data_IF_216014042964
#
_entry.id   IF_216014042964
#
_cell.length_a   1.000
_cell.length_b   1.000
_cell.length_c   1.000
_cell.angle_alpha   90.00
_cell.angle_beta   90.00
_cell.angle_gamma   90.00
#
_symmetry.space_group_name_H-M   'P 1'
#
loop_
_entity.id
_entity.type
_entity.pdbx_description
1 polymer ?
#
# COMPACT_ATOMS: atom_id res chain seq x y z
N UNK A 1 -3.63 11.90 8.82
CA UNK A 1 -3.79 11.41 8.01
C UNK A 1 -5.59 10.87 7.43
N UNK A 2 -6.05 10.84 6.61
CA UNK A 2 -7.74 10.66 5.95
C UNK A 2 -7.74 8.97 4.91
N UNK A 3 -8.62 8.40 5.94
CA UNK A 3 -8.92 7.11 5.11
C UNK A 3 -10.52 7.22 4.55
N UNK A 4 -10.65 6.72 3.02
CA UNK A 4 -11.67 7.44 2.52
C UNK A 4 -12.64 6.19 2.67
N UNK A 5 -14.77 6.47 2.93
CA UNK A 5 -15.32 5.11 2.95
C UNK A 5 -15.31 3.96 2.16
N UNK A 6 -14.49 4.13 0.81
CA UNK A 6 -14.01 3.46 0.44
C UNK A 6 -13.14 2.33 0.44
N UNK A 7 -11.54 2.97 0.98
CA UNK A 7 -10.21 2.64 1.59
C UNK A 7 -11.01 1.61 2.61
N UNK A 8 -11.89 2.41 3.54
CA UNK A 8 -12.05 1.63 4.95
C UNK A 8 -12.88 0.00 4.40
N UNK A 9 -13.69 0.33 3.49
CA UNK A 9 -14.50 -1.10 2.69
C UNK A 9 -13.53 -2.32 2.54
N UNK A 10 -12.79 -1.19 0.95
CA UNK A 10 -11.57 -2.27 0.62
C UNK A 10 -10.75 -3.42 1.65
N UNK A 11 -10.31 -2.94 2.89
CA UNK A 11 -9.66 -3.26 3.67
C UNK A 11 -10.39 -3.99 4.72
N UNK A 12 -11.78 -4.12 4.90
CA UNK A 12 -12.47 -4.68 5.77
C UNK A 12 -12.57 -5.91 4.43
N UNK A 13 -12.48 -6.18 3.65
CA UNK A 13 -12.88 -6.97 2.57
C UNK A 13 -11.32 -7.94 2.12
N UNK A 14 -10.32 -7.02 1.91
CA UNK A 14 -9.30 -7.70 1.60
C UNK A 14 -7.93 -7.90 2.52
N UNK A 15 -8.29 -7.32 3.49
CA UNK A 15 -7.38 -7.36 4.51
C UNK A 15 -8.09 -7.79 6.07
N UNK A 16 -9.16 -8.24 6.02
CA UNK A 16 -9.72 -8.24 7.07
C UNK A 16 -10.19 -7.33 8.17
N UNK A 17 -9.39 -5.98 8.06
CA UNK A 17 -9.18 -4.79 9.04
C UNK A 17 -10.10 -5.00 9.74
N UNK A 18 -10.72 -4.44 11.19
CA UNK A 18 -11.63 -3.86 11.37
C UNK A 18 -11.34 -2.70 11.33
N UNK A 19 -12.54 -1.86 11.26
CA UNK A 19 -12.75 -0.25 11.29
C UNK A 19 -11.84 0.51 12.53
N UNK A 20 -11.61 -0.22 13.62
CA UNK A 20 -11.04 0.45 14.59
C UNK A 20 -9.12 0.64 14.73
N UNK A 21 -8.90 -0.87 13.84
CA UNK A 21 -7.78 -0.76 13.70
C UNK A 21 -7.21 -0.50 11.89
N UNK A 22 -8.02 0.06 10.94
CA UNK A 22 -7.78 1.02 9.78
C UNK A 22 -6.51 2.21 10.18
N UNK A 23 -7.01 2.90 11.15
CA UNK A 23 -6.14 4.13 11.14
C UNK A 23 -4.64 3.37 11.59
N UNK A 24 -4.54 2.41 12.47
CA UNK A 24 -3.43 1.64 13.33
C UNK A 24 -2.30 1.37 11.70
N UNK A 25 -3.03 0.75 10.88
CA UNK A 25 -2.73 -0.42 9.80
C UNK A 25 -1.97 0.91 8.83
N UNK A 26 -3.08 1.69 8.18
CA UNK A 26 -2.64 2.85 7.78
C UNK A 26 -1.67 3.60 7.71
N UNK A 27 -1.51 4.08 8.85
CA UNK A 27 -0.33 4.81 9.90
C UNK A 27 1.07 4.02 9.58
N UNK A 28 0.48 2.93 10.03
CA UNK A 28 2.12 1.77 10.16
C UNK A 28 2.75 1.69 8.63
N UNK A 29 1.93 1.64 7.25
CA UNK A 29 1.62 1.15 6.14
C UNK A 29 2.41 2.56 5.77
N UNK A 30 1.93 3.87 6.19
CA UNK A 30 2.27 5.28 5.43
C UNK A 30 4.03 5.35 5.72
N UNK A 31 4.11 5.04 7.14
CA UNK A 31 5.48 5.06 7.65
C UNK A 31 6.49 4.20 7.12
N UNK A 32 6.14 2.77 7.53
CA UNK A 32 7.07 1.61 7.56
C UNK A 32 7.06 1.37 5.60
N UNK A 33 6.00 1.40 5.02
CA UNK A 33 5.52 0.76 3.47
C UNK A 33 7.45 1.36 2.75
N UNK A 34 7.20 0.63 1.71
CA UNK A 34 8.42 0.78 0.85
C UNK A 34 7.42 1.65 0.00
N UNK A 35 8.30 2.66 -0.59
CA UNK A 35 7.86 3.69 -1.62
C UNK A 35 8.11 3.39 -2.83
N UNK A 36 7.43 3.99 -3.80
CA UNK A 36 7.65 3.46 -4.94
C UNK A 36 9.41 3.87 -5.64
N UNK A 37 9.66 4.74 -5.17
CA UNK A 37 11.21 5.06 -5.42
C UNK A 37 12.22 3.82 -4.94
N UNK A 38 11.51 3.49 -3.87
CA UNK A 38 12.63 2.02 -3.55
C UNK A 38 11.99 0.90 -4.39
N UNK A 39 10.98 0.86 -4.99
CA UNK A 39 10.73 -0.13 -5.66
C UNK A 39 12.35 -0.29 -7.32
N UNK A 40 12.19 -1.46 -7.51
CA UNK A 40 13.43 -1.57 -8.63
C UNK A 40 12.83 -2.94 -9.47
N UNK A 41 13.24 -2.79 -10.98
CA UNK A 41 13.29 -3.90 -11.28
C UNK A 41 11.45 -4.42 -11.72
N UNK A 42 11.24 -5.72 -11.91
CA UNK A 42 9.83 -5.56 -12.13
C UNK A 42 8.74 -5.09 -11.33
N UNK A 43 8.91 -5.03 -10.08
CA UNK A 43 8.26 -4.62 -8.84
C UNK A 43 7.84 -3.12 -9.31
N UNK A 44 9.06 -1.90 -9.96
CA UNK A 44 8.77 -1.19 -10.15
C UNK A 44 8.05 -0.51 -11.66
N UNK A 45 7.79 -1.45 -12.50
CA UNK A 45 7.18 -1.68 -13.44
C UNK A 45 5.77 -1.60 -13.96
N UNK A 46 5.68 -2.75 -12.48
CA UNK A 46 4.15 -3.10 -12.09
C UNK A 46 3.53 -1.56 -11.21
N UNK A 47 4.44 -1.23 -10.27
CA UNK A 47 4.12 -0.33 -9.75
C UNK A 47 3.37 0.96 -10.43
N UNK A 48 4.49 1.44 -11.83
CA UNK A 48 4.65 2.65 -12.59
C UNK A 48 2.94 2.06 -13.78
N UNK A 49 2.74 1.31 -14.04
CA UNK A 49 1.21 0.29 -14.17
C UNK A 49 0.06 0.76 -13.29
N UNK A 50 0.40 0.85 -12.60
CA UNK A 50 -0.67 1.32 -11.24
C UNK A 50 -1.06 2.77 -11.72
N UNK A 51 -0.07 3.50 -11.28
CA UNK A 51 -0.19 5.09 -11.58
C UNK A 51 -0.76 5.42 -12.73
N UNK A 52 -0.60 4.49 -13.85
CA UNK A 52 -1.11 5.29 -15.04
C UNK A 52 -2.72 4.84 -15.18
N UNK A 53 -2.96 3.30 -13.98
CA UNK A 53 -4.41 3.31 -14.12
C UNK A 53 -5.13 4.74 -13.08
N UNK A 54 -4.38 4.52 -12.23
CA UNK A 54 -4.68 6.04 -10.98
C UNK A 54 -4.54 7.20 -11.28
N UNK A 55 -4.77 7.52 -12.48
CA UNK A 55 -4.15 8.97 -12.56
C UNK A 55 -4.06 9.99 -11.66
N UNK A 56 -5.44 9.94 -10.67
CA UNK A 56 -5.69 10.58 -9.28
C UNK A 56 -4.22 10.49 -8.46
N UNK A 57 -3.53 8.64 -8.67
CA UNK A 57 -3.24 8.63 -7.36
C UNK A 57 -1.48 9.55 -7.54
N UNK A 58 -0.54 9.57 -6.77
CA UNK A 58 0.53 10.10 -6.34
C UNK A 58 1.28 9.27 -5.29
N UNK A 59 1.27 8.48 -4.27
CA UNK A 59 2.03 7.76 -3.84
C UNK A 59 1.69 6.40 -3.36
N UNK A 60 2.27 5.23 -3.81
CA UNK A 60 2.24 4.16 -3.43
C UNK A 60 2.82 3.94 -2.11
N UNK A 61 2.36 2.80 -1.49
CA UNK A 61 3.19 2.17 -0.44
C UNK A 61 3.22 0.97 -0.59
N UNK A 62 4.26 -0.24 -0.79
CA UNK A 62 4.07 -1.12 -0.13
C UNK A 62 4.44 -1.86 0.92
N UNK A 63 3.46 -2.69 1.40
CA UNK A 63 3.48 -3.11 2.59
C UNK A 63 3.29 -5.08 2.96
N UNK A 64 3.86 -5.64 2.94
CA UNK A 64 3.74 -7.06 3.14
C UNK A 64 3.48 -7.46 2.02
N UNK A 65 2.32 -8.22 1.62
CA UNK A 65 1.37 -8.49 -0.07
C UNK A 65 0.73 -7.58 -0.51
N UNK A 66 0.26 -6.25 -0.25
CA UNK A 66 -0.25 -5.22 -0.39
C UNK A 66 0.10 -3.85 -0.96
N UNK A 67 -0.32 -3.52 -1.83
CA UNK A 67 -0.31 -2.15 -2.45
C UNK A 67 -1.17 -1.03 -1.94
N UNK A 68 -0.62 -0.38 -1.17
CA UNK A 68 -1.77 0.92 -1.08
C UNK A 68 -1.38 2.32 -1.49
N UNK A 69 -2.54 2.51 -1.94
CA UNK A 69 -2.86 3.56 -3.13
C UNK A 69 -2.75 5.18 -2.19
N UNK A 70 -2.11 5.78 -2.43
CA UNK A 70 -2.36 7.15 -1.31
C UNK A 70 -2.46 8.36 -3.08
N UNK A 71 -3.85 9.12 -2.06
CA UNK A 71 -3.30 10.59 -2.97
C UNK A 71 -3.21 11.60 -1.40
N UNK A 72 -2.09 12.31 -1.78
CA UNK A 72 -1.53 13.33 -0.33
C UNK A 72 -1.27 12.28 1.09
N UNK A 73 -2.28 12.54 1.81
CA UNK A 73 -2.81 12.14 3.26
C UNK A 73 -3.81 11.21 2.79
N UNK A 74 -4.19 10.85 1.62
CA UNK A 74 -5.74 10.77 1.58
C UNK A 74 -5.71 8.85 1.58
N UNK A 75 -5.78 7.86 1.78
CA UNK A 75 -5.98 6.41 1.40
C UNK A 75 -6.96 6.25 0.83
N UNK A 76 -6.86 6.06 -0.78
CA UNK A 76 -7.93 5.81 -1.73
C UNK A 76 -8.10 4.14 -2.10
N UNK A 77 -7.48 3.55 -2.26
CA UNK A 77 -7.75 2.06 -2.58
C UNK A 77 -6.27 1.08 -1.63
N UNK A 78 -6.64 -0.30 -2.04
CA UNK A 78 -5.69 -1.30 -1.36
C UNK A 78 -5.89 -2.57 -2.24
N UNK A 79 -4.51 -2.68 -3.42
CA UNK A 79 -4.45 -3.75 -4.20
C UNK A 79 -3.87 -4.53 -3.85
N UNK A 80 -3.95 -6.30 -4.29
CA UNK A 80 -3.66 -7.35 -3.57
C UNK A 80 -2.04 -7.22 -5.08
N UNK A 81 -0.97 -7.28 -4.16
CA UNK A 81 0.34 -7.51 -4.95
C UNK A 81 0.38 -8.81 -5.67
N UNK A 82 0.92 -8.91 -6.95
CA UNK A 82 0.49 -10.25 -7.70
C UNK A 82 1.76 -11.09 -6.99
N UNK A 83 1.51 -12.66 -6.68
CA UNK A 83 2.54 -13.35 -5.86
C UNK A 83 3.49 -13.63 -6.27
N UNK A 84 4.31 -13.22 -7.55
CA UNK A 84 5.42 -13.67 -7.86
C UNK A 84 6.25 -12.07 -7.88
N UNK A 85 5.66 -10.88 -7.14
CA UNK A 85 6.22 -9.85 -6.95
C UNK A 85 6.38 -9.24 -5.69
N UNK A 86 5.71 -10.03 -5.05
CA UNK A 86 5.65 -10.32 -2.93
C UNK A 86 6.66 -10.41 -2.82
N UNK A 87 7.81 -11.23 -3.05
CA UNK A 87 9.22 -11.77 -2.77
C UNK A 87 9.92 -10.45 -2.83
N UNK A 88 10.01 -9.22 -3.65
CA UNK A 88 10.81 -8.22 -4.01
C UNK A 88 10.30 -6.99 -2.97
N UNK A 89 8.76 -7.28 -2.40
CA UNK A 89 8.39 -6.03 -1.27
C UNK A 89 9.76 -6.12 0.32
N UNK A 90 10.42 -5.80 -0.11
CA UNK A 90 11.20 -5.43 1.28
C UNK A 90 10.53 -5.01 2.66
N UNK A 91 10.58 -6.28 3.74
CA UNK A 91 10.20 -5.58 4.89
C UNK A 91 11.25 -4.23 5.89
N UNK A 92 10.35 -3.87 6.40
CA UNK A 92 10.87 -2.84 7.05
C UNK A 92 10.65 -3.06 8.79
N UNK A 93 9.68 -3.99 8.73
CA UNK A 93 9.31 -4.75 10.31
C UNK A 93 10.98 -5.56 10.76
N UNK A 94 11.94 -5.53 10.14
CA UNK A 94 12.86 -6.86 10.43
C UNK A 94 14.03 -6.56 10.68
N UNK A 95 14.54 -4.92 11.40
CA UNK A 95 15.65 -4.10 11.54
C UNK A 95 15.64 -3.49 12.63
N UNK A 96 14.39 -4.42 13.70
CA UNK A 96 14.73 -3.78 15.47
C UNK A 96 14.45 -4.55 16.33
N UNK A 97 15.65 -5.75 16.10
CA UNK A 97 16.02 -6.74 17.13
C UNK A 97 16.69 -5.66 18.29
#
# INVERSE_FOLDING_TARGET
MVVTKHAVKRLKQRCGVGKNSVGRVVKKVYELGMTHSETTGNLKKWVDSLYFYNETANQVRLYGDKAYIFHNQKLITVIQIPQNLVKFVKRKDEDNE
#
